data_IF_117067550534
#
_entry.id   IF_117067550534
#
_cell.length_a   1.000
_cell.length_b   1.000
_cell.length_c   1.000
_cell.angle_alpha   90.00
_cell.angle_beta   90.00
_cell.angle_gamma   90.00
#
_symmetry.space_group_name_H-M   'P 1'
#
loop_
_entity.id
_entity.type
_entity.pdbx_description
1 polymer ?
#
# COMPACT_ATOMS: atom_id res chain seq x y z
N UNK A 1 13.10 3.78 2.67
CA UNK A 1 12.26 3.63 3.82
C UNK A 1 11.78 1.78 3.64
N UNK A 2 11.71 1.52 5.47
CA UNK A 2 11.05 0.26 5.65
C UNK A 2 9.84 0.71 5.53
N UNK A 3 8.79 -0.43 5.46
CA UNK A 3 7.40 -0.85 5.48
C UNK A 3 6.80 -0.54 7.09
N UNK A 4 7.64 -1.07 8.18
CA UNK A 4 7.05 -0.16 9.50
C UNK A 4 7.22 0.84 9.60
N UNK A 5 8.01 1.99 9.04
CA UNK A 5 8.41 3.11 8.75
C UNK A 5 7.13 4.19 8.56
N UNK A 6 6.84 3.49 7.50
CA UNK A 6 5.70 4.24 6.40
C UNK A 6 4.17 3.77 7.27
N UNK A 7 3.95 2.55 7.63
CA UNK A 7 2.71 2.30 8.49
C UNK A 7 2.70 3.35 9.32
N UNK A 8 3.89 3.77 10.33
CA UNK A 8 3.77 4.19 11.39
C UNK A 8 3.21 5.72 11.19
N UNK A 9 4.03 6.52 9.66
CA UNK A 9 3.73 7.37 9.44
C UNK A 9 2.39 7.77 8.99
N UNK A 10 2.09 7.00 8.49
CA UNK A 10 0.51 6.78 7.87
C UNK A 10 -0.34 6.58 8.99
N UNK A 11 -0.01 6.25 10.18
CA UNK A 11 -1.14 6.15 11.25
C UNK A 11 -2.20 4.41 10.98
N UNK A 12 -1.25 3.43 10.14
CA UNK A 12 -1.78 2.73 9.74
C UNK A 12 -1.57 1.37 10.18
N UNK A 13 -2.98 0.72 10.45
CA UNK A 13 -2.86 -0.68 11.05
C UNK A 13 -3.00 -2.01 10.51
N UNK A 14 -1.82 -3.00 10.50
CA UNK A 14 -1.57 -4.11 9.71
C UNK A 14 -3.10 -4.61 9.96
N UNK A 15 -3.78 -5.38 8.62
CA UNK A 15 -4.50 -6.14 8.43
C UNK A 15 -3.98 -7.67 7.82
N UNK A 16 -2.99 -7.91 6.90
CA UNK A 16 -2.05 -8.92 6.56
C UNK A 16 -0.70 -8.92 7.37
N UNK A 17 -0.18 -9.28 8.27
CA UNK A 17 1.23 -9.05 8.82
C UNK A 17 1.93 -9.32 8.00
N UNK A 18 3.34 -9.25 8.03
CA UNK A 18 4.37 -9.06 7.32
C UNK A 18 6.04 -9.38 7.71
N UNK A 19 6.90 -9.72 7.45
CA UNK A 19 8.51 -9.24 8.21
C UNK A 19 8.34 -7.81 7.71
N UNK A 20 9.32 -7.28 8.02
CA UNK A 20 9.69 -5.76 7.47
C UNK A 20 10.67 -6.07 6.05
N UNK A 21 9.92 -4.77 5.68
CA UNK A 21 11.10 -4.82 4.10
C UNK A 21 11.38 -3.47 3.50
N UNK A 22 12.76 -3.21 2.75
CA UNK A 22 12.97 -1.61 1.97
C UNK A 22 11.41 -1.56 1.04
N UNK A 23 10.59 -0.29 0.92
CA UNK A 23 10.63 0.47 -0.07
C UNK A 23 11.25 1.34 -0.84
N UNK A 24 11.56 1.33 -1.78
CA UNK A 24 12.24 2.25 -2.69
C UNK A 24 11.01 3.74 -2.99
N UNK A 25 9.82 3.15 -3.42
CA UNK A 25 8.82 3.78 -4.35
C UNK A 25 7.80 3.51 -3.91
N UNK A 26 6.43 4.35 -4.40
CA UNK A 26 5.04 4.51 -3.86
C UNK A 26 4.28 4.99 -5.40
N UNK A 27 2.99 3.65 -5.39
CA UNK A 27 2.24 4.51 -6.69
C UNK A 27 0.78 4.36 -5.91
N UNK A 28 0.30 5.76 -5.96
CA UNK A 28 -0.70 6.09 -5.32
C UNK A 28 -2.02 6.75 -6.19
N UNK A 29 -2.99 6.06 -6.38
CA UNK A 29 -4.05 5.45 -7.50
C UNK A 29 -5.35 5.20 -7.07
N UNK A 30 -6.96 5.36 -7.12
CA UNK A 30 -7.94 5.04 -7.10
C UNK A 30 -8.54 4.01 -8.54
N UNK A 31 -8.21 4.73 -9.62
CA UNK A 31 -8.02 3.64 -10.96
C UNK A 31 -6.69 2.79 -10.36
N UNK A 32 -7.34 1.42 -10.56
CA UNK A 32 -6.00 0.35 -10.72
C UNK A 32 -5.88 -0.06 -12.06
N UNK A 33 -6.37 0.20 -12.93
CA UNK A 33 -5.44 0.96 -14.87
C UNK A 33 -4.39 1.48 -14.88
N UNK A 34 -4.42 2.34 -13.49
CA UNK A 34 -3.10 3.29 -13.98
C UNK A 34 -2.21 2.55 -12.92
N UNK A 35 -2.48 1.86 -11.71
CA UNK A 35 -1.47 0.72 -11.20
C UNK A 35 -1.00 0.01 -11.53
N UNK A 36 -1.69 -0.62 -12.78
CA UNK A 36 -1.58 -1.61 -13.88
C UNK A 36 -0.46 -1.06 -14.83
N UNK A 37 -0.67 -0.16 -15.25
CA UNK A 37 0.13 0.21 -16.06
C UNK A 37 1.50 1.19 -15.67
N UNK A 38 1.85 1.01 -14.40
CA UNK A 38 2.92 1.47 -13.64
C UNK A 38 4.18 0.64 -14.16
N UNK A 39 5.37 1.21 -13.86
CA UNK A 39 6.48 0.49 -14.28
C UNK A 39 7.64 0.78 -13.35
N UNK A 40 7.10 0.86 -12.01
CA UNK A 40 7.69 1.28 -10.78
C UNK A 40 8.36 -0.55 -10.03
N UNK A 41 9.45 -0.20 -9.66
CA UNK A 41 9.65 -1.25 -9.11
C UNK A 41 10.16 -1.58 -7.12
N UNK A 42 10.34 -2.34 -6.63
CA UNK A 42 10.34 -2.21 -5.14
C UNK A 42 9.30 -1.37 -4.62
N UNK A 43 8.18 -1.29 -5.03
CA UNK A 43 6.89 -0.19 -4.57
C UNK A 43 5.96 -0.55 -3.96
N UNK A 44 4.93 -0.06 -3.24
CA UNK A 44 3.81 -0.32 -2.59
C UNK A 44 2.42 0.83 -3.11
N UNK A 45 1.95 0.14 -2.97
CA UNK A 45 0.02 1.04 -3.37
C UNK A 45 -0.64 1.28 -2.16
N UNK A 46 -0.70 3.11 -2.79
CA UNK A 46 -1.74 3.87 -1.52
C UNK A 46 -3.25 3.63 -2.70
N UNK A 47 -4.02 3.30 -2.23
CA UNK A 47 -5.49 3.35 -3.00
C UNK A 47 -6.86 3.62 -1.87
N UNK A 48 -7.59 4.36 -2.54
CA UNK A 48 -8.83 3.93 -1.61
C UNK A 48 -10.00 2.82 -2.05
N UNK A 49 -9.52 2.09 -2.86
CA UNK A 49 -10.06 0.98 -3.31
C UNK A 49 -9.98 -0.17 -2.33
N UNK A 50 -11.10 -0.86 -1.83
CA UNK A 50 -10.88 -2.12 -0.41
C UNK A 50 -11.38 -3.67 -1.41
N UNK A 51 -11.45 -3.04 -2.64
CA UNK A 51 -12.20 -5.09 -3.23
C UNK A 51 -11.00 -6.02 -3.30
N UNK A 52 -11.22 -6.84 -3.39
CA UNK A 52 -10.32 -8.10 -3.95
C UNK A 52 -9.44 -7.64 -5.43
N UNK A 53 -9.88 -6.92 -6.11
CA UNK A 53 -9.39 -6.59 -7.34
C UNK A 53 -8.25 -5.54 -6.78
N UNK A 54 -8.22 -4.92 -6.05
CA UNK A 54 -6.94 -4.56 -5.43
C UNK A 54 -6.05 -5.52 -5.09
N UNK A 55 -6.22 -6.33 -4.57
CA UNK A 55 -5.27 -7.35 -4.36
C UNK A 55 -4.70 -7.63 -5.61
N UNK A 56 -5.39 -8.44 -6.13
CA UNK A 56 -5.38 -8.86 -7.65
C UNK A 56 -4.68 -7.94 -8.53
N UNK A 57 -4.87 -6.48 -8.63
CA UNK A 57 -3.97 -5.87 -9.23
C UNK A 57 -2.57 -5.82 -8.58
N UNK A 58 -2.40 -5.62 -7.39
CA UNK A 58 -0.81 -5.96 -7.07
C UNK A 58 -0.37 -6.65 -6.99
N UNK A 59 -1.07 -7.98 -7.09
CA UNK A 59 -0.35 -9.57 -7.46
C UNK A 59 0.29 -9.37 -8.54
N UNK A 60 -0.82 -8.64 -9.80
CA UNK A 60 -0.10 -8.43 -11.11
C UNK A 60 1.04 -8.03 -11.39
N UNK A 61 1.12 -6.74 -10.69
CA UNK A 61 2.12 -6.02 -10.77
C UNK A 61 3.54 -5.94 -9.88
N UNK A 62 2.97 -7.42 -9.23
CA UNK A 62 4.49 -7.32 -8.01
C UNK A 62 4.22 -6.12 -7.27
N UNK A 63 3.16 -5.46 -6.78
CA UNK A 63 3.63 -4.67 -5.81
C UNK A 63 4.34 -5.07 -4.38
N UNK A 64 5.00 -4.80 -3.93
CA UNK A 64 5.23 -5.03 -2.14
C UNK A 64 4.27 -5.10 -0.91
N UNK A 65 3.18 -4.29 -1.30
CA UNK A 65 1.89 -4.79 -0.39
C UNK A 65 1.11 -3.27 -1.08
N UNK A 66 -0.07 -2.77 0.47
CA UNK A 66 -0.72 -2.43 -0.22
C UNK A 66 -1.80 -1.48 1.06
N UNK A 67 -1.51 -0.10 1.15
CA UNK A 67 -2.16 0.86 2.05
C UNK A 67 -3.42 0.94 1.62
N UNK A 68 -4.66 0.60 2.13
CA UNK A 68 -5.89 0.89 1.96
C UNK A 68 -6.22 2.56 2.74
N UNK A 69 -6.71 3.83 2.08
CA UNK A 69 -6.36 4.69 2.85
C UNK A 69 -8.09 5.26 3.20
N UNK A 70 -8.23 6.53 3.96
CA UNK A 70 -9.05 7.09 4.08
C UNK A 70 -10.20 6.20 5.10
N UNK A 71 -9.39 5.90 5.73
CA UNK A 71 -10.19 4.91 7.53
C UNK A 71 -11.36 3.72 6.72
N UNK A 72 -11.07 3.47 5.52
CA UNK A 72 -12.31 2.80 4.85
C UNK A 72 -11.90 0.85 5.37
N UNK A 73 -13.02 0.47 5.78
CA UNK A 73 -13.72 -1.00 6.16
C UNK A 73 -13.30 -2.17 4.91
N UNK A 74 -12.04 -2.49 4.54
CA UNK A 74 -11.53 -3.30 4.13
C UNK A 74 -12.32 -4.85 4.34
N UNK A 75 -13.18 -5.11 2.98
CA UNK A 75 -14.14 -6.41 3.10
C UNK A 75 -13.35 -8.02 3.44
N UNK A 76 -13.75 -8.68 4.40
CA UNK A 76 -12.77 -9.69 4.40
C UNK A 76 -12.45 -10.96 3.69
N UNK A 77 -13.21 -10.78 2.70
CA UNK A 77 -13.07 -11.68 1.27
C UNK A 77 -11.83 -10.64 1.22
N UNK A 78 -11.36 -9.70 0.74
CA UNK A 78 -9.92 -9.00 0.22
C UNK A 78 -8.74 -9.32 1.01
N UNK A 79 -9.37 -8.96 2.36
CA UNK A 79 -7.81 -9.64 3.71
C UNK A 79 -7.70 -11.19 3.49
N UNK A 80 -8.88 -11.96 3.15
CA UNK A 80 -8.52 -13.78 3.01
C UNK A 80 -7.52 -13.66 1.76
N UNK A 81 -8.04 -12.96 0.76
CA UNK A 81 -7.16 -13.34 -0.26
C UNK A 81 -5.86 -12.50 -0.42
N UNK A 82 -5.24 -11.18 0.18
CA UNK A 82 -3.98 -10.75 1.03
C UNK A 82 -3.18 -11.64 1.69
N UNK A 83 -3.89 -12.44 2.26
CA UNK A 83 -3.09 -13.58 3.47
C UNK A 83 -2.84 -14.68 2.69
N UNK A 84 -4.15 -15.24 1.95
CA UNK A 84 -3.32 -15.97 1.12
C UNK A 84 -2.40 -16.26 0.18
N UNK A 85 -2.30 -14.63 -0.59
CA UNK A 85 -1.37 -14.84 -1.54
C UNK A 85 0.00 -13.99 -0.96
N UNK A 86 0.24 -14.06 -0.01
CA UNK A 86 1.28 -13.24 0.97
C UNK A 86 1.17 -11.85 0.86
N UNK A 87 0.14 -11.13 0.47
CA UNK A 87 0.39 -9.85 0.20
C UNK A 87 0.01 -8.79 1.63
N UNK A 88 1.25 -8.29 1.97
CA UNK A 88 1.18 -7.11 2.98
C UNK A 88 -0.34 -5.91 2.74
N UNK A 89 -1.38 -6.09 3.86
CA UNK A 89 -2.31 -5.21 3.41
C UNK A 89 -2.35 -4.42 4.85
N UNK A 90 -2.57 -2.96 4.80
CA UNK A 90 -2.69 -2.44 5.85
C UNK A 90 -4.08 -1.60 5.68
N UNK A 91 -4.58 -0.49 6.54
CA UNK A 91 -5.49 0.11 6.43
C UNK A 91 -4.90 1.50 7.42
N UNK A 92 -5.17 3.05 6.63
CA UNK A 92 -4.75 4.52 7.03
C UNK A 92 -5.92 5.01 7.28
N UNK A 93 -6.05 5.87 8.36
CA UNK A 93 -7.19 6.88 8.16
C UNK A 93 -7.18 8.17 7.61
N UNK A 94 -5.59 8.26 7.68
CA UNK A 94 -5.40 9.36 6.00
C UNK A 94 -6.05 9.55 4.98
N UNK A 95 -6.04 10.69 4.41
CA UNK A 95 -6.62 11.01 2.99
C UNK A 95 -5.35 10.47 2.01
N UNK A 96 -5.69 10.36 1.16
CA UNK A 96 -5.13 10.40 -0.08
C UNK A 96 -3.76 11.40 -0.33
N UNK A 97 -4.03 12.45 -0.16
CA UNK A 97 -3.26 13.73 -0.35
C UNK A 97 -1.97 13.61 0.36
N UNK A 98 -2.77 13.50 1.48
CA UNK A 98 -1.78 13.86 3.24
C UNK A 98 -1.17 12.13 3.17
N UNK A 99 -1.42 11.02 2.89
CA UNK A 99 -0.70 9.91 2.75
C UNK A 99 0.68 9.69 1.94
N UNK A 100 0.38 10.21 0.71
CA UNK A 100 0.68 10.72 -0.41
C UNK A 100 2.20 12.12 -0.24
N UNK A 101 1.55 12.96 0.89
CA UNK A 101 2.94 13.78 1.04
C UNK A 101 3.83 13.43 2.12
N UNK A 102 3.35 12.23 3.01
CA UNK A 102 3.60 12.00 4.31
C UNK A 102 4.90 10.48 3.25
N UNK A 103 4.34 10.12 3.07
CA UNK A 103 5.58 8.65 2.08
C UNK A 103 6.11 10.04 1.38
N UNK A 104 6.02 10.57 0.42
CA UNK A 104 7.16 11.41 -0.31
C UNK A 104 8.21 11.91 0.47
N UNK A 105 7.92 12.51 1.91
CA UNK A 105 8.75 13.05 2.96
C UNK A 105 9.89 11.74 3.01
N UNK A 106 9.39 10.74 3.57
CA UNK A 106 10.08 9.51 4.42
C UNK A 106 10.70 9.23 2.94
N UNK A 107 10.67 9.06 1.50
CA UNK A 107 11.38 8.42 0.66
C UNK A 107 12.16 9.22 0.21
N UNK A 108 12.10 10.63 0.32
CA UNK A 108 13.41 11.72 0.48
C UNK A 108 14.40 11.85 1.17
N UNK A 109 13.81 11.50 2.52
CA UNK A 109 14.68 11.52 3.86
C UNK A 109 15.38 10.27 3.88
N UNK A 110 14.96 8.70 3.16
CA UNK A 110 15.73 7.73 2.94
C UNK A 110 17.10 7.96 1.79
N UNK A 111 16.59 8.64 0.97
CA UNK A 111 18.02 9.28 -0.33
C UNK A 111 19.20 9.96 0.00
N UNK A 112 19.30 10.57 0.78
CA UNK A 112 20.49 11.27 1.50
C UNK A 112 20.87 10.93 2.85
#
# INVERSE_FOLDING_TARGET
MLWSELLTALAATPLVEAPDFAIQSVSAADLLSDILATEREEFVILTGQTSQRTIRTAIAVGALGVVVVRGKHVPPEAVALAANARVPLAVSPQRMFEACVVAGQLLRSSRS
#
